data_IF_553591065841
#
_entry.id   IF_553591065841
#
_cell.length_a   1.000
_cell.length_b   1.000
_cell.length_c   1.000
_cell.angle_alpha   90.00
_cell.angle_beta   90.00
_cell.angle_gamma   90.00
#
_symmetry.space_group_name_H-M   'P 1'
#
loop_
_entity.id
_entity.type
_entity.pdbx_description
1 polymer ?
#
# COMPACT_ATOMS: atom_id res chain seq x y z
N UNK A 1 -34.67 -93.87 13.73
CA UNK A 1 -34.41 -93.46 12.74
C UNK A 1 -34.26 -91.77 13.11
N UNK A 2 -33.14 -91.33 14.07
CA UNK A 2 -32.92 -89.98 14.76
C UNK A 2 -32.23 -89.10 13.70
N UNK A 3 -33.33 -88.23 13.52
CA UNK A 3 -32.80 -86.38 12.84
C UNK A 3 -31.71 -85.68 13.68
N UNK A 4 -30.67 -85.50 13.44
CA UNK A 4 -29.81 -84.63 14.18
C UNK A 4 -30.24 -82.81 13.48
N UNK A 5 -30.73 -82.19 13.90
CA UNK A 5 -30.51 -80.65 13.49
C UNK A 5 -29.57 -80.11 14.41
N UNK A 6 -28.51 -79.55 13.19
CA UNK A 6 -27.34 -78.62 13.54
C UNK A 6 -27.40 -77.43 12.84
N UNK A 7 -27.81 -76.83 14.17
CA UNK A 7 -27.75 -75.19 14.36
C UNK A 7 -26.37 -74.29 13.92
N UNK A 8 -26.56 -73.80 12.36
CA UNK A 8 -25.07 -72.85 12.37
C UNK A 8 -25.40 -71.19 12.78
N UNK A 9 -24.52 -71.06 13.80
CA UNK A 9 -24.18 -70.11 14.12
C UNK A 9 -23.72 -68.86 13.46
N UNK A 10 -23.58 -67.62 13.44
CA UNK A 10 -23.70 -66.89 12.39
C UNK A 10 -23.07 -65.87 13.54
N UNK A 11 -21.60 -65.68 12.91
CA UNK A 11 -20.82 -64.61 13.99
C UNK A 11 -21.53 -63.41 13.11
N UNK A 12 -21.89 -62.32 14.38
CA UNK A 12 -22.04 -60.82 14.51
C UNK A 12 -20.97 -60.19 14.03
N UNK A 13 -20.66 -59.80 13.38
CA UNK A 13 -19.49 -58.63 12.69
C UNK A 13 -19.78 -57.27 13.23
N UNK A 14 -20.05 -56.89 14.42
CA UNK A 14 -20.01 -55.19 14.68
C UNK A 14 -18.53 -54.48 14.38
N UNK A 15 -18.90 -53.68 13.16
CA UNK A 15 -18.86 -52.34 12.39
C UNK A 15 -18.80 -51.34 13.52
N UNK A 16 -17.18 -51.32 14.49
CA UNK A 16 -16.87 -50.07 14.77
C UNK A 16 -16.78 -48.65 14.12
N UNK A 17 -17.88 -48.16 13.77
CA UNK A 17 -17.37 -46.98 13.09
C UNK A 17 -16.69 -45.37 14.19
N UNK A 18 -15.34 -45.60 14.08
CA UNK A 18 -14.44 -44.51 14.55
C UNK A 18 -14.38 -43.38 13.41
N UNK A 19 -15.71 -42.73 14.27
CA UNK A 19 -15.85 -41.41 13.89
C UNK A 19 -14.72 -40.54 14.28
N UNK A 20 -13.80 -40.50 13.26
CA UNK A 20 -12.81 -39.05 13.27
C UNK A 20 -13.36 -37.74 13.33
N UNK A 21 -13.62 -37.52 14.49
CA UNK A 21 -13.78 -35.55 14.51
C UNK A 21 -12.47 -34.98 14.15
N UNK A 22 -12.37 -34.70 12.72
CA UNK A 22 -11.86 -33.61 12.27
C UNK A 22 -11.42 -32.39 12.83
N UNK A 23 -11.05 -32.18 14.02
CA UNK A 23 -10.90 -31.03 14.76
C UNK A 23 -10.28 -30.14 13.55
N UNK A 24 -10.78 -29.24 13.32
CA UNK A 24 -11.07 -28.04 12.17
C UNK A 24 -10.11 -26.70 13.28
N UNK A 25 -8.53 -26.88 13.02
CA UNK A 25 -7.73 -26.31 14.15
C UNK A 25 -8.07 -24.44 13.18
N UNK A 26 -8.97 -23.92 14.06
CA UNK A 26 -9.11 -22.61 13.69
C UNK A 26 -7.71 -21.69 13.09
N UNK A 27 -7.57 -21.67 11.55
CA UNK A 27 -6.55 -20.47 11.55
C UNK A 27 -5.86 -19.65 12.45
N UNK A 28 -5.02 -19.20 12.70
CA UNK A 28 -4.21 -18.24 13.70
C UNK A 28 -4.70 -16.90 12.72
N UNK A 29 -5.28 -16.45 13.36
CA UNK A 29 -5.66 -15.41 13.23
C UNK A 29 -4.87 -14.20 13.16
N UNK A 30 -4.69 -13.38 11.91
CA UNK A 30 -3.73 -12.57 11.54
C UNK A 30 -3.76 -11.66 12.41
N UNK A 31 -2.63 -10.53 12.82
CA UNK A 31 -2.69 -9.49 13.98
C UNK A 31 -2.00 -8.43 13.03
N UNK A 32 -1.87 -7.33 13.62
CA UNK A 32 -1.30 -5.77 12.65
C UNK A 32 -0.04 -5.93 12.65
N UNK A 33 0.60 -6.20 13.42
CA UNK A 33 1.80 -6.59 13.61
C UNK A 33 2.50 -7.78 12.18
N UNK A 34 1.84 -9.03 12.42
CA UNK A 34 2.16 -9.66 11.28
C UNK A 34 1.69 -9.31 9.76
N UNK A 35 0.59 -8.86 9.87
CA UNK A 35 0.49 -7.98 8.64
C UNK A 35 1.19 -6.72 7.75
N UNK A 36 1.49 -6.27 8.91
CA UNK A 36 2.55 -5.31 8.48
C UNK A 36 3.94 -5.05 8.30
N UNK A 37 4.65 -6.92 8.36
CA UNK A 37 5.61 -7.54 7.94
C UNK A 37 5.56 -7.98 6.33
N UNK A 38 4.40 -8.16 6.23
CA UNK A 38 3.88 -8.60 5.29
C UNK A 38 4.04 -7.57 3.60
N UNK A 39 3.94 -6.34 3.92
CA UNK A 39 3.20 -5.09 3.59
C UNK A 39 4.98 -4.76 2.36
N UNK A 40 5.80 -4.64 2.98
CA UNK A 40 7.40 -4.40 2.02
C UNK A 40 6.88 -3.16 1.61
N UNK A 41 7.08 -3.12 0.13
CA UNK A 41 6.72 -1.71 -0.30
C UNK A 41 6.01 -2.03 -1.36
N UNK A 42 5.08 -0.82 -1.17
CA UNK A 42 3.79 -1.12 -2.68
C UNK A 42 4.37 0.42 -3.10
N UNK A 43 2.73 0.75 -3.63
CA UNK A 43 2.24 1.47 -4.96
C UNK A 43 0.63 1.81 -4.18
N UNK A 44 0.82 3.73 -4.23
CA UNK A 44 -0.65 3.90 -4.62
C UNK A 44 -1.15 3.88 -5.74
N UNK A 45 -2.19 3.37 -6.09
CA UNK A 45 -2.83 3.55 -7.78
C UNK A 45 -4.44 4.54 -7.87
N UNK A 46 -4.42 4.54 -9.23
CA UNK A 46 -5.31 5.43 -9.28
C UNK A 46 -6.35 4.81 -9.87
N UNK A 47 -6.14 3.27 -9.88
CA UNK A 47 -7.50 2.58 -10.94
C UNK A 47 -8.73 2.25 -10.59
N UNK A 48 -9.04 3.10 -9.48
CA UNK A 48 -10.44 3.36 -8.64
C UNK A 48 -10.47 4.42 -8.71
N UNK A 49 -9.90 5.53 -8.54
CA UNK A 49 -9.70 7.05 -8.54
C UNK A 49 -10.91 8.29 -9.70
N UNK A 50 -10.48 7.56 -10.81
CA UNK A 50 -10.16 8.39 -12.04
C UNK A 50 -11.24 7.33 -13.06
N UNK A 51 -12.22 8.20 -13.79
CA UNK A 51 -12.73 7.55 -14.85
C UNK A 51 -12.43 6.86 -16.00
N UNK A 52 -10.49 7.46 -15.99
CA UNK A 52 -9.55 6.75 -16.88
C UNK A 52 -9.04 5.58 -16.24
N UNK A 53 -8.74 5.59 -14.91
CA UNK A 53 -8.39 4.40 -14.38
C UNK A 53 -8.99 2.84 -14.50
N UNK A 54 -10.27 3.55 -14.51
CA UNK A 54 -11.45 2.52 -14.22
C UNK A 54 -11.80 2.04 -15.37
N UNK A 55 -11.42 2.73 -17.05
CA UNK A 55 -11.51 2.02 -18.25
C UNK A 55 -10.57 1.37 -18.26
N UNK A 56 -9.28 1.54 -18.17
CA UNK A 56 -7.61 0.99 -18.71
C UNK A 56 -7.26 0.42 -17.73
N UNK A 57 -7.44 0.02 -16.20
CA UNK A 57 -7.31 -0.95 -15.75
C UNK A 57 -7.27 -2.50 -16.18
N UNK A 58 -6.36 -2.89 -16.59
CA UNK A 58 -5.98 -4.39 -16.93
C UNK A 58 -5.08 -5.27 -16.02
N UNK A 59 -5.53 -6.17 -15.50
CA UNK A 59 -5.48 -7.60 -14.37
C UNK A 59 -3.57 -7.29 -14.59
N UNK A 60 -3.02 -7.11 -15.90
CA UNK A 60 -1.82 -7.60 -16.21
C UNK A 60 -0.61 -6.59 -15.66
N UNK A 61 -1.30 -5.71 -15.13
CA UNK A 61 -0.54 -4.46 -14.18
C UNK A 61 -0.03 -4.98 -13.05
N UNK A 62 -0.99 -5.71 -12.69
CA UNK A 62 -0.45 -6.46 -11.28
C UNK A 62 0.38 -7.17 -10.97
N UNK A 63 0.72 -8.36 -12.27
CA UNK A 63 1.50 -9.26 -12.43
C UNK A 63 2.78 -7.98 -12.61
N UNK A 64 2.85 -7.04 -13.57
CA UNK A 64 4.19 -6.37 -13.97
C UNK A 64 4.79 -5.71 -12.14
N UNK A 65 3.84 -5.36 -11.50
CA UNK A 65 4.29 -4.75 -10.34
C UNK A 65 5.01 -5.80 -9.44
N UNK A 66 4.38 -6.89 -9.13
CA UNK A 66 4.95 -8.20 -8.54
C UNK A 66 5.76 -8.17 -9.14
N UNK A 67 6.19 -8.63 -10.58
CA UNK A 67 8.04 -8.71 -11.06
C UNK A 67 8.49 -7.98 -10.52
N UNK A 68 8.28 -6.40 -10.45
CA UNK A 68 8.86 -5.32 -10.07
C UNK A 68 9.33 -5.41 -8.92
N UNK A 69 8.50 -6.20 -8.28
CA UNK A 69 9.20 -6.10 -6.29
C UNK A 69 8.40 -5.28 -5.40
N UNK A 70 7.37 -5.31 -6.22
CA UNK A 70 6.36 -4.52 -5.17
C UNK A 70 5.38 -5.28 -4.52
N UNK A 71 4.53 -5.15 -3.48
CA UNK A 71 4.21 -6.49 -2.32
C UNK A 71 2.71 -5.70 -2.10
N UNK A 72 2.49 -4.66 -2.20
CA UNK A 72 1.45 -4.14 -1.67
C UNK A 72 1.01 -3.00 -2.77
N UNK A 73 -0.78 -2.75 -2.97
CA UNK A 73 -1.13 -1.74 -3.70
C UNK A 73 -2.21 -0.91 -3.12
N UNK A 74 -2.00 0.60 -2.70
CA UNK A 74 -3.02 1.25 -2.19
C UNK A 74 -3.83 1.52 -3.03
N UNK A 75 -5.29 1.26 -3.50
CA UNK A 75 -6.36 1.48 -4.03
C UNK A 75 -7.27 2.90 -4.26
N UNK A 76 -6.75 3.85 -4.32
CA UNK A 76 -7.76 4.92 -4.14
C UNK A 76 -8.80 4.80 -5.04
N UNK A 77 -9.45 4.98 -4.01
CA UNK A 77 -11.08 4.84 -4.56
C UNK A 77 -12.08 6.77 -4.23
N UNK A 78 -12.65 7.51 -5.30
CA UNK A 78 -13.16 8.33 -4.77
C UNK A 78 -15.07 7.93 -5.47
N UNK A 79 -15.89 8.62 -4.64
CA UNK A 79 -17.26 8.59 -5.11
C UNK A 79 -18.05 7.20 -4.40
N UNK A 80 -19.59 7.70 -5.10
CA UNK A 80 -20.20 6.59 -4.04
C UNK A 80 -19.98 4.78 -3.99
N UNK A 81 -20.00 4.52 -3.45
CA UNK A 81 -19.93 2.38 -3.34
C UNK A 81 -21.51 2.45 -4.32
N UNK A 82 -21.47 2.46 -5.41
CA UNK A 82 -22.38 2.09 -6.40
C UNK A 82 -22.28 0.37 -6.67
N UNK A 83 -23.10 -0.27 -7.18
CA UNK A 83 -22.91 -1.59 -7.45
C UNK A 83 -21.78 -1.79 -8.37
N UNK A 84 -21.89 -1.54 -9.76
CA UNK A 84 -20.58 -1.00 -10.82
C UNK A 84 -19.16 -0.91 -10.01
N UNK A 85 -18.99 -0.18 -9.18
CA UNK A 85 -17.95 -0.10 -8.38
C UNK A 85 -17.43 -0.79 -7.62
N UNK A 86 -18.71 -1.31 -6.96
CA UNK A 86 -18.24 -2.30 -5.93
C UNK A 86 -17.70 -3.72 -6.64
N UNK A 87 -18.56 -4.02 -7.68
CA UNK A 87 -18.00 -4.51 -8.92
C UNK A 87 -16.73 -4.46 -9.27
N UNK A 88 -16.74 -2.97 -9.73
CA UNK A 88 -14.55 -2.75 -10.84
C UNK A 88 -13.76 -3.07 -9.00
N UNK A 89 -13.92 -2.45 -7.78
CA UNK A 89 -13.13 -3.16 -6.87
C UNK A 89 -12.93 -4.16 -6.82
N UNK A 90 -14.14 -5.64 -7.13
CA UNK A 90 -13.98 -6.48 -7.18
C UNK A 90 -12.55 -6.84 -7.79
N UNK A 91 -12.99 -6.29 -8.69
CA UNK A 91 -11.66 -6.93 -9.87
C UNK A 91 -10.45 -6.86 -10.22
N UNK A 92 -10.18 -5.46 -9.15
CA UNK A 92 -9.04 -4.97 -8.61
C UNK A 92 -8.05 -5.96 -7.81
N UNK A 93 -9.20 -6.26 -6.61
CA UNK A 93 -8.86 -7.03 -5.29
C UNK A 93 -8.53 -8.43 -5.85
N UNK A 94 -9.07 -9.35 -6.47
CA UNK A 94 -9.01 -10.69 -7.07
C UNK A 94 -7.83 -10.35 -7.90
N UNK A 95 -7.24 -9.63 -8.74
CA UNK A 95 -6.01 -9.45 -9.79
C UNK A 95 -5.09 -9.27 -8.74
N UNK A 96 -5.20 -8.32 -7.82
CA UNK A 96 -4.03 -8.56 -6.45
C UNK A 96 -4.04 -9.60 -5.92
N UNK A 97 -4.78 -10.23 -5.50
CA UNK A 97 -4.99 -12.22 -4.97
C UNK A 97 -4.47 -12.72 -5.97
N UNK A 98 -4.55 -12.83 -7.36
CA UNK A 98 -4.13 -13.94 -8.28
C UNK A 98 -2.88 -13.91 -8.57
N UNK A 99 -2.56 -12.46 -8.56
CA UNK A 99 -0.54 -12.01 -8.67
C UNK A 99 0.40 -12.13 -6.99
N UNK A 100 -0.57 -12.27 -6.27
CA UNK A 100 0.05 -12.12 -4.72
C UNK A 100 1.09 -11.05 -4.26
N UNK A 101 -0.02 -9.92 -4.44
CA UNK A 101 -0.32 -8.46 -4.54
C UNK A 101 -1.44 -8.03 -3.43
N UNK A 102 -0.92 -7.77 -1.87
CA UNK A 102 -2.04 -7.20 -0.98
C UNK A 102 -2.29 -5.76 -1.41
N UNK A 103 -3.76 -5.99 -1.66
CA UNK A 103 -4.77 -4.77 -1.79
C UNK A 103 -5.05 -4.36 -0.69
N UNK A 104 -5.16 -2.61 -0.61
CA UNK A 104 -5.76 -1.60 0.61
C UNK A 104 -6.39 -0.48 -0.54
N UNK A 105 -8.02 -0.53 -0.01
CA UNK A 105 -8.57 0.38 -0.26
C UNK A 105 -8.81 1.13 0.36
N UNK A 106 -8.63 2.43 -0.32
CA UNK A 106 -8.36 3.44 0.16
C UNK A 106 -9.25 4.86 0.11
N UNK A 107 -10.40 5.63 0.87
CA UNK A 107 -11.58 5.52 0.21
C UNK A 107 -11.28 7.39 0.42
N UNK A 108 -11.36 8.58 -0.39
CA UNK A 108 -11.03 9.53 -0.56
C UNK A 108 -12.15 10.58 0.58
N UNK A 109 -12.90 10.40 0.52
CA UNK A 109 -14.11 10.96 1.81
C UNK A 109 -13.74 12.53 1.29
N UNK A 110 -13.91 13.17 0.20
CA UNK A 110 -13.23 14.47 -0.22
C UNK A 110 -14.69 15.32 0.48
N UNK A 111 -15.79 15.01 0.11
CA UNK A 111 -17.24 15.74 0.80
C UNK A 111 -16.81 15.90 2.28
N UNK A 112 -16.60 14.80 3.28
CA UNK A 112 -16.30 15.07 4.84
C UNK A 112 -15.37 15.80 4.89
N UNK A 113 -13.94 15.64 4.01
CA UNK A 113 -12.58 16.70 4.63
C UNK A 113 -12.65 18.12 4.07
N UNK A 114 -13.70 18.32 3.22
CA UNK A 114 -14.65 19.84 3.09
C UNK A 114 -15.08 20.67 4.02
N UNK A 115 -16.40 19.57 4.56
CA UNK A 115 -17.39 19.77 5.70
C UNK A 115 -17.25 18.58 6.42
N UNK A 116 -16.61 18.82 7.52
CA UNK A 116 -16.89 17.33 8.33
C UNK A 116 -18.04 17.43 8.99
N UNK A 117 -19.28 18.26 8.82
CA UNK A 117 -21.09 17.69 9.29
C UNK A 117 -21.01 16.74 9.26
N UNK A 118 -22.27 16.56 9.94
CA UNK A 118 -22.77 15.30 10.76
C UNK A 118 -23.30 14.24 9.24
N UNK A 119 -24.20 15.12 8.79
CA UNK A 119 -24.56 14.33 7.04
C UNK A 119 -23.93 13.52 6.91
N UNK A 120 -22.35 14.72 6.41
CA UNK A 120 -21.17 13.83 5.56
C UNK A 120 -20.49 12.80 6.40
N UNK A 121 -20.22 12.84 8.11
CA UNK A 121 -19.93 11.91 8.57
C UNK A 121 -20.47 10.41 8.51
N UNK A 122 -21.67 10.45 8.48
CA UNK A 122 -22.88 9.45 7.92
C UNK A 122 -22.66 8.45 6.72
N UNK A 123 -22.30 9.73 5.78
CA UNK A 123 -21.56 9.16 4.33
C UNK A 123 -20.39 8.64 4.54
N UNK A 124 -19.45 8.74 5.17
CA UNK A 124 -18.23 7.42 5.45
C UNK A 124 -18.80 6.72 6.15
N UNK A 125 -19.53 6.87 6.84
CA UNK A 125 -19.66 5.16 7.72
C UNK A 125 -20.64 4.40 6.86
N UNK A 126 -21.49 5.10 6.08
CA UNK A 126 -22.38 4.28 5.38
C UNK A 126 -21.66 3.81 4.07
N UNK A 127 -20.47 4.41 3.54
CA UNK A 127 -19.45 4.22 2.46
C UNK A 127 -18.87 2.75 2.81
N UNK A 128 -18.28 2.84 4.02
CA UNK A 128 -17.18 1.35 4.98
C UNK A 128 -18.65 0.72 4.95
N UNK A 129 -19.78 0.52 5.40
CA UNK A 129 -20.56 -0.12 5.58
C UNK A 129 -21.15 -0.99 4.22
N UNK A 130 -21.26 -0.58 3.18
CA UNK A 130 -21.19 -0.96 1.95
C UNK A 130 -19.81 -1.91 1.57
N UNK A 131 -19.25 -1.49 1.55
CA UNK A 131 -17.46 -1.77 1.68
C UNK A 131 -17.46 -3.63 2.48
N UNK A 132 -17.55 -3.33 3.69
CA UNK A 132 -17.53 -4.50 4.28
C UNK A 132 -18.53 -5.04 4.15
N UNK A 133 -20.06 -4.96 3.93
CA UNK A 133 -20.46 -6.18 3.33
C UNK A 133 -20.27 -6.88 2.25
N UNK A 134 -19.82 -6.00 1.07
CA UNK A 134 -19.74 -6.98 0.03
C UNK A 134 -17.85 -7.38 -0.04
N UNK A 135 -17.57 -7.29 0.84
CA UNK A 135 -15.70 -7.67 0.94
C UNK A 135 -15.77 -8.52 2.13
N UNK A 136 -16.98 -8.97 3.12
CA UNK A 136 -16.81 -9.35 4.14
C UNK A 136 -16.04 -11.42 4.04
N UNK A 137 -16.45 -11.71 2.89
CA UNK A 137 -15.99 -12.92 2.54
C UNK A 137 -14.32 -12.57 2.01
N UNK A 138 -13.90 -11.94 1.97
CA UNK A 138 -12.39 -11.59 1.18
C UNK A 138 -11.27 -11.78 1.90
N UNK A 139 -10.36 -12.50 1.47
CA UNK A 139 -9.06 -12.57 2.05
C UNK A 139 -8.85 -12.04 2.85
N UNK A 140 -8.30 -12.19 4.30
CA UNK A 140 -7.54 -11.58 5.52
C UNK A 140 -6.83 -10.64 5.19
N UNK A 141 -5.86 -10.63 3.65
CA UNK A 141 -4.86 -9.43 3.38
C UNK A 141 -5.75 -8.18 3.10
N UNK A 142 -6.91 -8.51 2.46
CA UNK A 142 -7.59 -6.90 2.05
C UNK A 142 -7.42 -6.23 3.73
N UNK A 143 -7.11 -4.96 3.13
CA UNK A 143 -7.66 -3.91 4.83
C UNK A 143 -8.37 -2.76 3.80
N UNK A 144 -8.80 -1.59 4.76
CA UNK A 144 -9.49 -0.27 4.48
C UNK A 144 -8.40 0.50 4.78
N UNK A 145 -8.34 1.40 4.02
CA UNK A 145 -7.44 2.90 4.79
C UNK A 145 -8.88 4.17 4.72
N UNK A 146 -9.32 4.44 6.01
CA UNK A 146 -10.59 5.24 5.56
C UNK A 146 -10.85 6.37 5.45
N UNK A 147 -9.74 7.06 5.27
CA UNK A 147 -9.73 8.30 5.04
C UNK A 147 -8.53 8.91 4.23
N UNK A 148 -8.26 8.67 3.21
CA UNK A 148 -7.09 8.96 2.47
C UNK A 148 -6.72 10.42 2.51
N UNK A 149 -5.67 10.74 3.29
CA UNK A 149 -4.95 12.08 3.31
C UNK A 149 -5.90 13.09 4.33
N UNK A 150 -6.55 12.75 5.67
CA UNK A 150 -7.08 13.90 6.28
C UNK A 150 -6.81 15.41 5.92
N UNK A 151 -7.79 16.25 5.33
CA UNK A 151 -7.43 17.56 5.23
C UNK A 151 -8.77 18.40 4.92
N UNK A 152 -7.97 20.00 3.95
CA UNK A 152 -9.17 21.01 4.43
C UNK A 152 -9.29 21.09 5.92
N UNK A 153 -10.82 21.41 5.92
CA UNK A 153 -11.86 22.05 7.47
C UNK A 153 -11.57 20.78 8.37
N UNK A 154 -11.04 19.50 7.94
CA UNK A 154 -10.75 18.30 8.81
C UNK A 154 -9.79 18.85 9.47
N UNK A 155 -8.50 18.95 8.99
CA UNK A 155 -7.31 19.53 9.56
C UNK A 155 -7.41 20.32 11.00
N UNK A 156 -8.84 21.30 11.32
CA UNK A 156 -9.46 21.81 11.95
C UNK A 156 -10.28 21.59 13.20
N UNK A 157 -10.46 19.83 12.72
CA UNK A 157 -11.61 19.41 13.45
C UNK A 157 -10.83 17.34 13.92
N UNK A 158 -10.27 17.99 14.66
CA UNK A 158 -9.77 16.61 15.17
C UNK A 158 -10.70 15.85 16.14
N UNK A 159 -11.79 16.28 16.80
CA UNK A 159 -12.91 15.69 17.20
C UNK A 159 -13.78 15.06 16.54
N UNK A 160 -14.14 14.95 15.19
CA UNK A 160 -14.91 14.90 13.95
C UNK A 160 -14.14 13.46 13.52
N UNK A 161 -12.41 13.88 13.58
CA UNK A 161 -11.84 12.66 12.73
C UNK A 161 -11.78 11.44 13.86
N UNK A 162 -11.62 11.69 14.91
CA UNK A 162 -11.66 11.22 15.59
C UNK A 162 -12.86 10.17 15.93
N UNK A 163 -14.01 10.92 16.06
CA UNK A 163 -15.40 10.27 15.88
C UNK A 163 -15.93 9.63 14.91
N UNK A 164 -15.29 10.37 13.84
CA UNK A 164 -15.36 9.13 12.34
C UNK A 164 -15.05 8.13 12.19
N UNK A 165 -13.60 8.01 12.55
CA UNK A 165 -13.04 6.42 13.07
C UNK A 165 -13.75 6.08 13.99
N UNK A 166 -13.68 6.16 15.39
CA UNK A 166 -14.25 5.38 16.52
C UNK A 166 -15.49 4.26 15.77
N UNK A 167 -16.73 5.30 14.57
CA UNK A 167 -18.08 4.78 14.23
C UNK A 167 -17.50 3.52 13.12
N UNK A 168 -16.79 4.40 12.78
CA UNK A 168 -16.37 3.45 10.64
C UNK A 168 -15.89 2.15 11.52
N UNK A 169 -15.25 2.26 12.54
CA UNK A 169 -14.25 1.06 12.85
C UNK A 169 -15.17 -0.30 13.89
N UNK A 170 -16.05 0.29 14.23
CA UNK A 170 -16.90 -0.18 15.41
C UNK A 170 -18.27 -1.12 14.23
N UNK A 171 -18.29 -0.01 13.38
CA UNK A 171 -19.07 -0.77 12.35
C UNK A 171 -18.84 -1.63 10.73
N UNK A 172 -17.36 -1.59 10.93
CA UNK A 172 -16.97 -2.78 10.27
C UNK A 172 -16.48 -3.75 10.98
N UNK A 173 -15.69 -3.74 12.23
CA UNK A 173 -15.77 -5.00 12.78
C UNK A 173 -17.25 -5.76 13.01
N UNK A 174 -18.14 -5.14 13.65
CA UNK A 174 -19.30 -5.98 13.82
C UNK A 174 -19.91 -6.73 12.40
N UNK A 175 -19.28 -6.30 10.86
CA UNK A 175 -19.22 -7.29 9.98
C UNK A 175 -18.26 -8.12 9.85
N UNK A 176 -16.76 -7.33 9.92
CA UNK A 176 -15.73 -8.48 9.54
C UNK A 176 -15.00 -7.96 11.11
N UNK A 177 -14.72 -8.65 12.16
CA UNK A 177 -14.02 -8.68 13.25
C UNK A 177 -12.58 -8.49 13.25
N UNK A 178 -12.32 -8.90 11.46
CA UNK A 178 -10.39 -9.26 11.93
C UNK A 178 -9.88 -8.49 10.76
N UNK A 179 -11.00 -8.00 10.09
CA UNK A 179 -10.59 -6.59 9.17
C UNK A 179 -9.38 -5.78 9.65
N UNK A 180 -8.16 -5.75 8.66
CA UNK A 180 -6.78 -5.24 8.94
C UNK A 180 -7.51 -3.40 8.59
N UNK A 181 -7.60 -2.34 9.66
CA UNK A 181 -8.07 -1.21 9.12
C UNK A 181 -6.65 0.05 9.47
N UNK A 182 -6.64 0.72 8.60
CA UNK A 182 -5.62 1.92 8.82
C UNK A 182 -6.24 3.33 8.27
N UNK A 183 -5.52 4.34 9.76
CA UNK A 183 -6.28 5.65 10.17
C UNK A 183 -5.19 6.53 10.07
N UNK A 184 -5.68 7.64 9.47
CA UNK A 184 -4.54 8.56 9.23
C UNK A 184 -4.90 9.72 10.19
N UNK A 185 -3.73 10.54 10.42
CA UNK A 185 -3.86 12.05 11.34
C UNK A 185 -3.68 12.75 10.17
N UNK A 186 -4.42 13.99 10.94
CA UNK A 186 -4.59 15.45 10.13
C UNK A 186 -3.29 15.69 9.02
N UNK A 187 -3.69 16.82 8.56
CA UNK A 187 -2.64 17.33 7.77
C UNK A 187 -1.69 16.63 6.47
N UNK A 188 -2.88 16.02 5.89
CA UNK A 188 -2.13 14.89 5.05
C UNK A 188 -1.91 14.46 5.22
N UNK A 189 -1.93 13.47 6.05
CA UNK A 189 -1.56 12.34 7.36
C UNK A 189 0.28 12.37 7.65
N UNK A 190 0.40 13.85 8.50
CA UNK A 190 1.67 13.83 9.10
C UNK A 190 2.26 13.24 10.17
N UNK A 191 3.08 12.99 10.08
CA UNK A 191 3.26 11.82 11.41
C UNK A 191 3.54 12.92 12.54
N UNK A 192 4.06 14.02 12.66
CA UNK A 192 3.68 15.10 14.03
C UNK A 192 2.68 15.24 14.61
N UNK A 193 1.12 14.87 13.43
CA UNK A 193 -0.41 14.70 14.28
C UNK A 193 -0.47 13.18 14.77
N UNK A 194 0.51 11.95 14.73
CA UNK A 194 -0.25 11.00 15.52
C UNK A 194 -0.52 10.96 16.52
N UNK A 195 -0.20 11.70 17.45
CA UNK A 195 0.22 11.89 18.76
C UNK A 195 -1.21 12.39 19.39
N UNK A 196 -1.87 13.16 18.41
CA UNK A 196 -3.61 13.46 18.26
C UNK A 196 -4.70 12.35 18.25
N UNK A 197 -4.14 11.29 16.97
CA UNK A 197 -4.99 10.00 16.96
C UNK A 197 -6.23 9.28 18.57
N UNK A 198 -7.08 8.91 18.19
CA UNK A 198 -7.85 8.08 19.51
C UNK A 198 -8.16 6.88 18.78
N UNK A 199 -7.29 6.34 19.40
CA UNK A 199 -7.32 4.73 18.89
C UNK A 199 -8.82 3.99 19.76
N UNK A 200 -9.40 2.91 19.21
CA UNK A 200 -10.35 2.16 19.90
C UNK A 200 -9.71 1.23 21.20
N UNK A 201 -10.29 1.09 22.33
CA UNK A 201 -9.44 0.48 23.38
C UNK A 201 -9.54 -1.09 22.75
N UNK A 202 -8.23 -1.90 22.88
CA UNK A 202 -8.00 -3.45 22.28
C UNK A 202 -7.75 -3.20 20.93
N UNK A 203 -7.62 -2.42 20.32
CA UNK A 203 -7.68 -2.12 18.42
C UNK A 203 -6.38 -3.00 17.92
N UNK A 204 -5.08 -3.21 18.84
CA UNK A 204 -4.00 -3.05 18.40
C UNK A 204 -3.61 -4.31 17.71
N UNK A 205 -4.62 -5.62 17.47
CA UNK A 205 -4.51 -6.18 16.56
C UNK A 205 -4.75 -6.37 14.71
N UNK A 206 -5.84 -5.16 14.90
CA UNK A 206 -6.33 -4.61 13.61
C UNK A 206 -6.41 -3.46 13.09
N UNK A 207 -5.97 -2.51 13.94
CA UNK A 207 -6.05 -0.94 13.96
C UNK A 207 -4.54 -0.73 13.48
N UNK A 208 -4.14 0.06 12.37
CA UNK A 208 -3.27 0.40 11.90
C UNK A 208 -3.06 1.92 11.69
N UNK A 209 -1.82 2.79 12.15
CA UNK A 209 -1.80 3.95 11.28
C UNK A 209 -0.74 4.27 10.39
N UNK A 210 -1.56 4.60 9.06
CA UNK A 210 -0.76 5.38 8.29
C UNK A 210 -0.40 6.75 8.15
N UNK A 211 0.65 7.29 7.75
CA UNK A 211 1.27 8.48 7.81
C UNK A 211 2.08 8.72 5.99
N UNK A 212 2.44 9.92 6.48
CA UNK A 212 2.84 10.23 4.72
C UNK A 212 4.38 11.44 5.10
N UNK A 213 5.28 11.27 4.32
CA UNK A 213 6.51 12.28 4.63
C UNK A 213 6.82 12.37 3.00
N UNK A 214 6.69 14.00 2.42
CA UNK A 214 6.87 14.30 1.41
C UNK A 214 8.67 15.64 1.67
N UNK A 215 9.33 15.50 0.62
CA UNK A 215 10.27 16.69 1.01
C UNK A 215 9.93 18.03 1.49
N UNK A 216 8.66 18.52 0.85
CA UNK A 216 8.35 20.12 1.27
C UNK A 216 7.19 20.31 2.48
N UNK A 217 7.37 19.10 3.15
CA UNK A 217 7.05 18.81 4.52
C UNK A 217 5.19 19.02 4.95
N UNK A 218 4.52 18.71 5.96
CA UNK A 218 3.16 18.13 6.33
C UNK A 218 1.96 18.53 5.73
N UNK A 219 2.60 19.75 4.85
CA UNK A 219 1.08 20.78 3.58
C UNK A 219 2.24 20.68 2.56
N UNK A 220 1.34 20.13 1.88
CA UNK A 220 1.97 20.39 0.30
C UNK A 220 2.39 21.76 -0.20
N UNK A 221 2.29 22.39 0.16
CA UNK A 221 1.69 23.78 0.14
C UNK A 221 2.35 25.20 0.54
N UNK A 222 3.14 24.80 1.40
CA UNK A 222 3.94 25.55 2.72
C UNK A 222 4.84 26.36 2.19
N UNK A 223 5.68 26.09 0.91
CA UNK A 223 6.84 26.74 0.26
C UNK A 223 7.66 26.49 0.70
N UNK A 224 8.26 25.56 1.77
CA UNK A 224 9.52 25.27 2.28
C UNK A 224 9.37 23.82 2.10
N UNK A 225 10.39 23.85 1.19
CA UNK A 225 11.26 21.96 0.87
C UNK A 225 12.36 21.73 2.11
N UNK A 226 12.20 20.89 3.19
CA UNK A 226 12.96 20.16 4.13
C UNK A 226 14.36 19.51 3.33
N UNK A 227 13.89 19.06 2.24
CA UNK A 227 15.19 18.80 1.36
C UNK A 227 15.41 19.42 0.26
N UNK A 228 17.24 20.03 -0.53
CA UNK A 228 17.28 20.58 -1.40
C UNK A 228 18.54 20.00 -1.61
N UNK A 229 19.29 19.25 -1.06
CA UNK A 229 20.61 18.47 -1.38
C UNK A 229 20.66 17.45 -0.36
N UNK A 230 20.24 16.84 0.75
CA UNK A 230 20.69 16.13 1.31
C UNK A 230 21.69 16.64 2.59
N UNK A 231 21.85 17.53 3.42
CA UNK A 231 22.27 18.35 4.46
C UNK A 231 22.42 17.62 5.19
N UNK A 232 23.13 17.33 6.53
CA UNK A 232 23.42 17.14 8.20
C UNK A 232 21.80 17.02 8.63
N UNK A 233 21.61 18.50 8.59
CA UNK A 233 20.14 19.36 9.03
C UNK A 233 18.96 18.85 8.36
N UNK A 234 18.90 18.66 7.12
CA UNK A 234 17.77 18.51 6.19
C UNK A 234 17.69 16.63 6.35
N UNK A 235 18.60 15.91 6.59
CA UNK A 235 18.85 14.19 7.28
C UNK A 235 18.18 14.14 8.74
N UNK A 236 18.37 15.30 9.46
CA UNK A 236 17.90 14.82 10.55
C UNK A 236 16.57 15.54 10.71
N UNK A 237 16.16 16.45 10.02
CA UNK A 237 15.00 16.71 10.24
C UNK A 237 13.66 15.86 9.85
N UNK A 238 14.29 14.88 8.58
CA UNK A 238 13.80 13.65 8.28
C UNK A 238 14.17 12.34 8.89
N UNK A 239 14.60 12.61 9.75
CA UNK A 239 14.66 11.48 10.81
C UNK A 239 13.94 11.44 11.58
N UNK A 240 13.55 12.78 12.16
CA UNK A 240 13.08 13.54 13.30
C UNK A 240 11.60 12.65 13.14
N UNK A 241 11.40 13.17 12.12
CA UNK A 241 9.51 12.39 11.83
C UNK A 241 9.56 11.60 11.71
N UNK A 242 10.19 10.91 11.58
CA UNK A 242 10.34 8.81 11.04
C UNK A 242 10.28 8.50 12.41
N UNK A 243 10.99 9.74 14.01
CA UNK A 243 10.75 8.83 15.09
C UNK A 243 10.05 9.47 15.55
N UNK A 244 9.13 10.31 15.52
CA UNK A 244 7.93 10.51 15.66
C UNK A 244 6.80 9.52 15.93
N UNK A 245 6.90 8.44 14.49
CA UNK A 245 5.76 7.41 14.14
C UNK A 245 6.67 6.49 15.11
N UNK A 246 7.74 6.39 15.11
CA UNK A 246 8.38 5.47 15.59
C UNK A 246 8.15 5.34 17.23
N UNK A 247 8.41 6.59 18.07
CA UNK A 247 7.90 6.87 19.44
C UNK A 247 6.14 6.25 19.62
N UNK A 248 5.45 6.90 18.74
CA UNK A 248 3.92 6.88 18.83
C UNK A 248 3.86 4.98 18.46
N UNK A 249 4.67 4.06 18.28
CA UNK A 249 4.09 2.99 17.96
C UNK A 249 4.29 2.39 19.17
N UNK A 250 5.59 2.92 19.88
CA UNK A 250 6.24 2.06 21.30
C UNK A 250 5.23 2.82 22.72
N UNK A 251 4.40 4.38 22.50
CA UNK A 251 3.81 4.61 23.29
C UNK A 251 2.35 4.09 23.48
N UNK A 252 1.90 3.39 22.14
CA UNK A 252 0.43 2.93 21.95
C UNK A 252 0.52 1.46 21.80
N UNK A 253 1.31 1.33 21.57
CA UNK A 253 1.49 -0.40 20.96
C UNK A 253 0.98 -0.81 19.45
N UNK A 254 0.85 0.00 18.84
CA UNK A 254 -0.02 0.15 17.71
C UNK A 254 1.06 0.28 16.47
N UNK A 255 1.12 -0.80 15.41
CA UNK A 255 2.06 -0.41 14.38
C UNK A 255 1.78 1.01 13.20
N UNK A 256 2.47 1.00 12.28
CA UNK A 256 2.10 2.04 11.36
C UNK A 256 3.13 1.45 9.78
N UNK A 257 2.60 2.45 8.74
CA UNK A 257 2.89 1.76 7.71
C UNK A 257 2.83 3.55 7.09
N UNK A 258 3.93 4.04 6.48
CA UNK A 258 4.18 4.91 5.38
C UNK A 258 2.98 5.02 4.11
N UNK A 259 1.54 5.32 4.31
CA UNK A 259 0.47 5.15 3.03
C UNK A 259 1.28 5.81 1.45
N UNK A 260 1.94 6.59 2.21
CA UNK A 260 3.06 7.70 1.21
C UNK A 260 3.95 8.68 1.00
N UNK A 261 4.88 8.27 0.24
CA UNK A 261 6.02 9.09 -0.01
C UNK A 261 6.53 9.43 -1.81
N UNK A 262 7.25 10.14 -1.68
CA UNK A 262 7.84 10.85 -3.34
C UNK A 262 8.97 11.37 -2.76
N UNK A 263 9.82 11.45 -4.09
CA UNK A 263 11.10 12.58 -3.98
C UNK A 263 10.82 13.41 -4.20
N UNK A 264 9.32 13.95 -5.21
CA UNK A 264 9.17 15.44 -5.51
C UNK A 264 7.75 15.49 -6.37
N UNK A 265 6.78 16.40 -6.51
CA UNK A 265 5.28 16.57 -6.60
C UNK A 265 5.24 15.62 -8.41
N UNK A 266 6.07 16.21 -9.34
CA UNK A 266 5.89 15.64 -10.85
C UNK A 266 7.29 15.58 -11.10
N UNK A 267 7.97 13.87 -11.49
CA UNK A 267 8.83 13.78 -11.81
C UNK A 267 8.61 13.61 -13.37
N UNK A 268 8.48 14.48 -14.19
CA UNK A 268 8.36 14.52 -16.01
C UNK A 268 9.38 13.66 -16.65
N UNK A 269 10.76 13.74 -16.23
CA UNK A 269 11.97 13.54 -17.12
C UNK A 269 12.48 12.74 -16.06
N UNK A 270 13.75 12.68 -16.35
CA UNK A 270 14.94 12.03 -15.71
C UNK A 270 15.06 12.40 -14.47
N UNK A 271 15.00 11.99 -13.20
CA UNK A 271 15.27 12.24 -11.82
C UNK A 271 16.27 13.07 -11.64
N UNK A 272 16.37 14.26 -11.09
CA UNK A 272 17.31 14.95 -10.50
C UNK A 272 18.45 14.43 -9.64
N UNK A 273 19.67 14.72 -9.52
CA UNK A 273 20.58 14.36 -8.75
C UNK A 273 19.86 14.53 -6.81
N UNK A 274 19.25 15.55 -6.67
CA UNK A 274 18.67 15.93 -5.46
C UNK A 274 17.19 14.78 -5.20
N UNK A 275 16.69 14.46 -6.13
CA UNK A 275 15.10 13.32 -6.08
C UNK A 275 16.07 12.17 -5.58
N UNK A 276 17.16 11.80 -6.33
CA UNK A 276 18.02 10.52 -6.06
C UNK A 276 18.33 10.15 -4.60
N UNK A 277 18.93 11.54 -4.52
CA UNK A 277 19.38 11.30 -3.03
C UNK A 277 18.35 11.22 -2.05
N UNK A 278 17.34 12.43 -2.25
CA UNK A 278 16.01 11.70 -1.10
C UNK A 278 15.66 10.37 -1.37
N UNK A 279 15.40 10.03 -2.41
CA UNK A 279 14.86 8.74 -2.18
C UNK A 279 15.92 7.64 -1.94
N UNK A 280 17.42 7.24 -2.53
CA UNK A 280 17.74 6.56 -1.31
C UNK A 280 18.05 6.57 0.27
N UNK A 281 18.03 7.69 0.33
CA UNK A 281 17.88 8.41 2.17
C UNK A 281 16.27 7.92 2.53
N UNK A 282 15.50 8.24 2.29
CA UNK A 282 13.96 7.61 2.53
C UNK A 282 13.83 6.24 2.41
N UNK A 283 14.43 5.88 1.61
CA UNK A 283 14.17 4.26 1.95
C UNK A 283 14.98 3.84 2.55
N UNK A 284 16.33 4.29 2.44
CA UNK A 284 17.24 3.26 3.69
C UNK A 284 16.68 3.99 5.42
N UNK A 285 16.67 4.90 5.17
CA UNK A 285 15.98 5.13 6.60
C UNK A 285 14.75 4.27 7.58
N UNK A 286 13.80 4.21 6.36
CA UNK A 286 12.46 3.15 5.91
C UNK A 286 13.28 1.64 6.67
N UNK A 287 13.79 1.27 5.84
CA UNK A 287 14.20 0.04 5.60
C UNK A 287 14.67 -0.62 7.23
N UNK A 288 15.61 0.46 7.57
CA UNK A 288 16.64 0.44 8.95
C UNK A 288 15.27 0.54 10.28
N UNK A 289 14.23 1.55 10.19
CA UNK A 289 13.59 1.60 11.16
C UNK A 289 12.31 0.04 10.90
N UNK A 290 12.26 -0.95 10.02
CA UNK A 290 11.31 -2.04 9.36
C UNK A 290 10.31 -1.36 9.27
N UNK A 291 9.36 0.08 8.51
CA UNK A 291 8.78 0.68 8.39
C UNK A 291 8.27 0.30 6.92
N UNK A 292 7.17 -0.61 6.79
CA UNK A 292 6.43 -0.49 5.34
C UNK A 292 6.20 0.76 4.67
N UNK A 293 6.35 0.85 3.30
CA UNK A 293 5.82 1.94 3.14
C UNK A 293 4.92 2.00 1.60
N UNK A 294 4.29 2.80 0.64
CA UNK A 294 3.61 2.80 -0.42
C UNK A 294 4.95 3.93 -1.22
N UNK A 295 4.72 3.98 -2.69
CA UNK A 295 5.52 4.82 -3.34
C UNK A 295 3.52 5.59 -3.71
N UNK A 296 4.09 6.77 -3.75
CA UNK A 296 3.42 7.99 -4.56
C UNK A 296 3.62 8.78 -5.80
N UNK A 297 2.77 8.50 -7.12
CA UNK A 297 2.15 7.41 -7.41
C UNK A 297 2.38 6.41 -8.39
N UNK A 298 1.68 5.96 -9.11
CA UNK A 298 2.02 5.06 -10.10
C UNK A 298 1.82 6.01 -11.33
N UNK A 299 0.73 6.51 -11.38
CA UNK A 299 0.93 7.42 -12.77
C UNK A 299 2.09 8.60 -12.87
N UNK A 300 2.82 8.51 -12.34
CA UNK A 300 4.61 8.87 -12.80
C UNK A 300 5.65 7.87 -13.25
N UNK A 301 5.24 6.26 -13.00
CA UNK A 301 6.31 5.90 -12.85
C UNK A 301 5.71 4.16 -14.17
N UNK A 302 4.50 3.94 -14.13
CA UNK A 302 3.41 3.25 -14.88
C UNK A 302 2.96 3.94 -16.20
N UNK A 303 3.31 3.36 -17.53
CA UNK A 303 2.03 4.07 -18.52
C UNK A 303 1.00 3.05 -18.89
N UNK A 304 -0.09 3.42 -18.53
CA UNK A 304 -0.90 2.53 -18.07
C UNK A 304 -1.93 2.15 -20.06
N UNK A 305 -1.31 3.25 -21.21
CA UNK A 305 -1.45 3.10 -22.20
C UNK A 305 -0.36 1.96 -23.12
N UNK A 306 0.42 2.34 -22.59
CA UNK A 306 1.69 1.36 -23.07
C UNK A 306 1.67 0.38 -22.31
N UNK A 307 1.31 0.18 -21.17
CA UNK A 307 1.21 -1.37 -20.00
C UNK A 307 3.10 -1.73 -19.95
N UNK A 308 3.48 -0.10 -20.04
CA UNK A 308 4.82 -0.73 -18.82
C UNK A 308 5.75 0.56 -18.32
N UNK A 309 6.99 0.16 -17.63
CA UNK A 309 7.29 0.96 -16.69
C UNK A 309 8.02 2.19 -17.55
N UNK A 310 8.00 3.50 -16.87
CA UNK A 310 8.63 4.84 -17.94
C UNK A 310 9.98 4.24 -17.61
N UNK A 311 10.82 4.22 -19.03
CA UNK A 311 12.45 3.92 -18.64
C UNK A 311 12.89 5.36 -18.10
N UNK A 312 12.93 6.48 -18.62
CA UNK A 312 13.41 7.75 -17.57
C UNK A 312 13.22 7.85 -16.33
N UNK A 313 12.50 6.86 -15.86
CA UNK A 313 12.46 7.03 -14.43
C UNK A 313 12.63 5.70 -13.45
N UNK A 314 12.81 4.55 -13.82
CA UNK A 314 13.15 3.18 -13.60
C UNK A 314 14.29 3.49 -12.70
N UNK A 315 15.22 4.10 -12.74
CA UNK A 315 16.25 4.32 -11.80
C UNK A 315 16.19 4.82 -10.64
N UNK A 316 15.08 5.84 -10.66
CA UNK A 316 14.69 6.23 -9.18
C UNK A 316 13.94 5.02 -8.16
N UNK A 317 12.34 4.35 -9.38
CA UNK A 317 11.86 3.49 -9.24
C UNK A 317 12.78 1.91 -8.19
N UNK A 318 13.69 1.64 -9.05
CA UNK A 318 14.45 0.66 -7.96
C UNK A 318 15.73 1.28 -7.05
N UNK A 319 15.89 2.65 -7.02
CA UNK A 319 16.35 3.15 -5.73
C UNK A 319 14.79 2.61 -4.76
N UNK A 320 14.01 3.22 -4.69
CA UNK A 320 12.42 3.60 -3.82
C UNK A 320 12.50 2.06 -3.73
N UNK A 321 12.75 0.89 -4.27
CA UNK A 321 12.06 -0.37 -3.93
C UNK A 321 13.58 -1.36 -3.08
N UNK A 322 14.31 -0.88 -3.93
CA UNK A 322 15.32 -1.77 -3.52
C UNK A 322 16.79 -0.95 -3.20
N UNK A 323 17.02 -0.07 -2.46
CA UNK A 323 18.17 0.82 -1.75
C UNK A 323 19.23 0.18 -1.55
N UNK A 324 20.43 0.72 -2.72
CA UNK A 324 21.68 0.63 -1.75
C UNK A 324 21.90 1.14 -0.45
N UNK A 325 21.86 0.46 0.74
CA UNK A 325 22.11 1.49 1.75
C UNK A 325 23.60 1.46 2.33
N UNK A 326 24.10 2.28 2.72
CA UNK A 326 25.66 2.56 3.44
C UNK A 326 25.68 1.65 4.46
N UNK A 327 26.52 0.70 4.66
CA UNK A 327 27.20 -0.25 5.89
C UNK A 327 27.40 0.47 6.78
N UNK A 328 26.89 0.14 8.44
CA UNK A 328 27.61 0.60 9.48
C UNK A 328 29.14 1.16 9.31
N UNK A 329 29.69 2.36 9.26
CA UNK A 329 31.35 2.38 9.59
C UNK A 329 32.20 2.88 8.04
N UNK A 330 30.86 2.42 6.63
CA UNK A 330 31.76 3.01 5.76
C UNK A 330 31.63 4.18 5.40
N UNK A 331 32.76 5.25 5.16
CA UNK A 331 33.29 6.69 4.86
C UNK A 331 32.38 6.11 3.63
N UNK A 332 31.45 7.28 3.38
CA UNK A 332 31.04 8.14 2.11
C UNK A 332 31.83 7.54 1.07
N UNK A 333 32.06 6.75 0.28
CA UNK A 333 32.38 6.47 -1.45
C UNK A 333 31.90 7.51 -2.14
N UNK A 334 32.74 8.03 -3.18
CA UNK A 334 32.59 8.71 -3.94
C UNK A 334 32.10 7.55 -5.42
N UNK A 335 30.71 8.08 -4.74
CA UNK A 335 30.22 7.65 -6.22
C UNK A 335 30.04 7.56 -7.45
N UNK A 336 31.36 7.86 -8.04
CA UNK A 336 31.70 8.10 -9.66
C UNK A 336 30.24 7.76 -10.92
N UNK A 337 29.24 7.92 -11.13
CA UNK A 337 28.30 7.33 -11.52
C UNK A 337 28.87 6.83 -13.23
N UNK A 338 29.56 5.98 -13.40
CA UNK A 338 29.86 5.22 -14.93
C UNK A 338 28.37 5.83 -15.70
N UNK A 339 29.78 6.74 -16.49
CA UNK A 339 29.25 7.22 -18.22
C UNK A 339 28.22 5.85 -18.50
N UNK A 340 27.11 6.16 -19.08
CA UNK A 340 26.58 4.84 -19.98
C UNK A 340 27.32 4.57 -20.62
N UNK A 341 27.87 3.09 -21.19
CA UNK A 341 28.46 1.96 -22.26
C UNK A 341 27.95 3.05 -23.28
N UNK A 342 28.75 3.49 -24.32
CA UNK A 342 27.68 3.55 -25.32
C UNK A 342 27.59 1.78 -26.09
N UNK A 343 26.47 1.60 -26.52
CA UNK A 343 25.87 0.44 -27.23
C UNK A 343 26.99 0.61 -28.96
N UNK A 344 27.46 -0.08 -29.11
CA UNK A 344 28.93 -0.38 -30.18
C UNK A 344 27.74 -1.09 -31.26
N UNK A 345 26.08 -1.67 -30.96
CA UNK A 345 25.52 -1.92 -32.23
C UNK A 345 24.33 -0.73 -32.67
N UNK A 346 24.26 0.13 -32.53
CA UNK A 346 23.46 1.33 -33.19
C UNK A 346 24.19 2.09 -34.76
N UNK A 347 24.11 1.38 -35.77
CA UNK A 347 24.62 1.82 -37.11
C UNK A 347 23.52 3.13 -36.99
N UNK A 348 24.35 3.99 -37.65
CA UNK A 348 23.19 5.57 -37.24
C UNK A 348 23.03 5.87 -39.23
N UNK A 349 22.04 5.99 -39.35
CA UNK A 349 21.20 6.10 -41.09
C UNK A 349 22.29 6.69 -42.11
N UNK A 350 22.69 7.59 -41.34
CA UNK A 350 23.95 8.33 -42.50
C UNK A 350 25.27 7.63 -43.57
N UNK A 351 25.30 6.00 -42.71
CA UNK A 351 26.49 5.31 -43.59
C UNK A 351 26.11 4.41 -44.82
N UNK A 352 24.51 4.23 -44.63
CA UNK A 352 23.97 3.18 -45.57
C UNK A 352 23.57 4.13 -47.09
N UNK A 353 24.32 5.55 -47.09
CA UNK A 353 23.88 6.09 -48.17
C UNK A 353 25.54 5.91 -49.14
N UNK A 354 26.48 5.45 -48.64
CA UNK A 354 27.88 5.95 -49.18
C UNK A 354 28.14 4.36 -50.32
N UNK A 355 27.55 3.31 -49.45
CA UNK A 355 27.82 1.87 -50.89
C UNK A 355 26.69 2.01 -52.12
N UNK A 356 26.15 2.93 -52.63
CA UNK A 356 25.53 2.55 -53.66
C UNK A 356 25.74 3.43 -55.04
N UNK A 357 27.01 3.78 -55.34
CA UNK A 357 27.99 4.48 -56.31
C UNK A 357 28.93 3.93 -56.89
N UNK A 358 29.43 2.85 -57.21
CA UNK A 358 30.69 2.33 -57.90
C UNK A 358 29.79 0.83 -58.43
N UNK A 359 29.39 0.51 -59.40
CA UNK A 359 29.42 -0.48 -60.54
C UNK A 359 28.90 0.23 -61.61
N UNK A 360 30.00 -0.68 -62.78
CA UNK A 360 29.65 0.45 -64.32
C UNK A 360 28.60 0.43 -64.97
#
# INVERSE_FOLDING_TARGET
MICVRTTVLKPIVSLLLLASATVCAAQPVLTAAQYVQQLGVGMNVDWARTDRGIREFDPLVVRDYKAKGLTHVRIRVAGEPTEARLIHLRKLVEACEQYGVIPIIAYQADEYKKDPSASNEKEVVNWWVAVAHYFGQSSPLLSFDLIYEPADKLNHNQASLNRVYDKTIRTIHAIDPQRMIFIAPKLHAAPEDLPNLKLPPQSQNTVLAQWHIFPWGPLKNNGKYPWTSGTAAEKAAIRARINTAIHWQQKTGHVSWVGGWSPGETIRNAPSASQMAFARFMACELKKAKIPYAINADTQFYDGEEGAWRPALEPLLNTMIAPECEKPGEKPGHHTLKPPVPDATRVTPAEASKQKSTAP
#
